data_IF_336471951326
#
_entry.id   IF_336471951326
#
_cell.length_a   1.000
_cell.length_b   1.000
_cell.length_c   1.000
_cell.angle_alpha   90.00
_cell.angle_beta   90.00
_cell.angle_gamma   90.00
#
_symmetry.space_group_name_H-M   'P 1'
#
loop_
_entity.id
_entity.type
_entity.pdbx_description
1 polymer ?
#
# COMPACT_ATOMS: atom_id res chain seq x y z
N UNK A 1 -51.77 -8.81 39.69
CA UNK A 1 -50.88 -7.48 39.99
C UNK A 1 -49.70 -8.45 39.78
N UNK A 2 -49.50 -9.41 40.24
CA UNK A 2 -47.83 -10.27 40.49
C UNK A 2 -47.39 -10.75 39.44
N UNK A 3 -47.88 -11.06 38.12
CA UNK A 3 -46.93 -11.26 36.73
C UNK A 3 -46.00 -10.61 35.99
N UNK A 4 -46.49 -8.96 36.44
CA UNK A 4 -46.29 -7.90 35.94
C UNK A 4 -44.94 -7.11 36.98
N UNK A 5 -45.23 -7.51 37.86
CA UNK A 5 -44.02 -7.16 39.34
C UNK A 5 -42.85 -8.39 39.28
N UNK A 6 -42.96 -9.33 38.34
CA UNK A 6 -42.10 -10.40 38.31
C UNK A 6 -41.39 -10.23 37.46
N UNK A 7 -41.93 -9.24 36.31
CA UNK A 7 -41.63 -9.71 34.97
C UNK A 7 -40.66 -7.64 34.57
N UNK A 8 -41.21 -6.74 35.29
CA UNK A 8 -40.27 -6.06 35.04
C UNK A 8 -39.28 -5.46 35.51
N UNK A 9 -38.63 -5.92 36.43
CA UNK A 9 -36.82 -5.97 37.14
C UNK A 9 -36.09 -6.94 35.78
N UNK A 10 -37.07 -7.95 35.22
CA UNK A 10 -36.12 -8.45 34.48
C UNK A 10 -35.96 -7.85 32.70
N UNK A 11 -37.27 -7.25 32.56
CA UNK A 11 -37.30 -6.36 31.40
C UNK A 11 -36.46 -5.28 31.43
N UNK A 12 -36.69 -4.96 32.75
CA UNK A 12 -35.48 -3.48 33.18
C UNK A 12 -33.89 -3.93 32.67
N UNK A 13 -33.96 -4.95 33.64
CA UNK A 13 -32.29 -6.16 33.46
C UNK A 13 -31.75 -5.98 32.14
N UNK A 14 -32.78 -6.56 31.40
CA UNK A 14 -32.53 -6.77 29.66
C UNK A 14 -32.16 -5.49 28.96
N UNK A 15 -33.03 -4.71 29.44
CA UNK A 15 -32.98 -3.34 28.30
C UNK A 15 -31.58 -2.39 28.97
N UNK A 16 -30.87 -2.90 30.03
CA UNK A 16 -29.59 -2.07 30.68
C UNK A 16 -28.38 -3.08 30.18
N UNK A 17 -29.00 -4.63 29.77
CA UNK A 17 -28.01 -5.33 29.10
C UNK A 17 -27.79 -5.29 27.18
N UNK A 18 -28.76 -4.82 27.08
CA UNK A 18 -28.87 -5.02 25.43
C UNK A 18 -28.76 -3.81 24.71
N UNK A 19 -28.62 -2.66 25.42
CA UNK A 19 -27.72 -1.36 24.94
C UNK A 19 -26.07 -1.45 24.83
N UNK A 20 -25.67 -1.91 25.76
CA UNK A 20 -23.84 -2.28 25.39
C UNK A 20 -23.64 -3.35 24.70
N UNK A 21 -24.40 -4.34 24.40
CA UNK A 21 -24.58 -5.15 23.52
C UNK A 21 -24.79 -4.84 21.88
N UNK A 22 -25.56 -3.59 21.87
CA UNK A 22 -25.99 -2.93 20.54
C UNK A 22 -24.74 -2.28 20.29
N UNK A 23 -24.39 -1.45 21.20
CA UNK A 23 -23.40 -0.70 21.16
C UNK A 23 -21.81 -1.45 20.43
N UNK A 24 -21.42 -2.15 21.53
CA UNK A 24 -20.90 -3.46 20.79
C UNK A 24 -21.04 -4.13 19.30
N UNK A 25 -21.79 -4.38 19.07
CA UNK A 25 -22.28 -4.38 17.81
C UNK A 25 -21.93 -3.63 16.25
N UNK A 26 -22.79 -2.36 16.92
CA UNK A 26 -22.04 -1.26 15.86
C UNK A 26 -20.96 -1.03 15.78
N UNK A 27 -19.88 -1.13 16.88
CA UNK A 27 -18.60 -0.78 16.90
C UNK A 27 -18.28 -1.85 15.73
N UNK A 28 -18.52 -3.20 16.38
CA UNK A 28 -17.95 -4.38 15.20
C UNK A 28 -18.68 -4.27 13.78
N UNK A 29 -19.89 -3.81 13.42
CA UNK A 29 -20.32 -3.49 12.24
C UNK A 29 -19.68 -2.62 11.35
N UNK A 30 -19.42 -1.26 12.04
CA UNK A 30 -18.46 -0.18 11.77
C UNK A 30 -17.18 -0.61 11.22
N UNK A 31 -16.61 -1.58 12.20
CA UNK A 31 -15.11 -1.90 11.74
C UNK A 31 -15.05 -2.83 10.62
N UNK A 32 -16.35 -4.15 10.01
CA UNK A 32 -16.67 -5.18 9.10
C UNK A 32 -16.68 -3.61 7.89
N UNK A 33 -17.65 -3.13 7.93
CA UNK A 33 -17.67 -1.79 6.89
C UNK A 33 -16.78 -1.18 6.62
N UNK A 34 -15.72 -0.87 7.73
CA UNK A 34 -14.16 0.03 7.06
C UNK A 34 -13.38 -1.23 6.53
N UNK A 35 -13.29 -2.41 6.54
CA UNK A 35 -12.90 -3.73 6.42
C UNK A 35 -13.14 -4.03 5.03
N UNK A 36 -14.36 -4.01 4.64
CA UNK A 36 -14.96 -5.02 4.06
C UNK A 36 -14.42 -3.36 2.15
N UNK A 37 -14.99 -2.30 2.74
CA UNK A 37 -14.50 -1.09 1.71
C UNK A 37 -13.32 -1.13 1.44
N UNK A 38 -12.33 -0.82 2.19
CA UNK A 38 -10.76 -1.10 1.80
C UNK A 38 -10.50 -2.30 1.19
N UNK A 39 -10.91 -3.79 1.40
CA UNK A 39 -10.45 -4.79 0.67
C UNK A 39 -11.00 -4.75 -0.82
N UNK A 40 -12.33 -3.78 -1.03
CA UNK A 40 -13.20 -3.86 -2.29
C UNK A 40 -12.10 -2.46 -3.34
N UNK A 41 -11.64 -1.00 -2.24
CA UNK A 41 -10.72 -0.33 -2.77
C UNK A 41 -9.32 -1.16 -3.72
N UNK A 42 -8.92 -2.26 -2.40
CA UNK A 42 -7.35 -2.87 -2.86
C UNK A 42 -7.59 -3.90 -3.71
N UNK A 43 -8.73 -4.44 -4.25
CA UNK A 43 -9.20 -5.11 -5.36
C UNK A 43 -8.89 -4.38 -6.39
N UNK A 44 -9.82 -3.32 -6.62
CA UNK A 44 -10.03 -2.08 -7.36
C UNK A 44 -8.25 -1.55 -8.06
N UNK A 45 -7.24 -1.46 -7.01
CA UNK A 45 -6.00 -1.05 -7.50
C UNK A 45 -5.42 -2.08 -7.67
N UNK A 46 -5.26 -3.22 -7.03
CA UNK A 46 -4.59 -4.83 -7.92
C UNK A 46 -5.06 -4.79 -9.35
N UNK A 47 -6.26 -4.22 -9.76
CA UNK A 47 -6.45 -4.54 -11.14
C UNK A 47 -5.94 -3.52 -11.62
N UNK A 48 -6.25 -2.38 -11.63
CA UNK A 48 -5.39 -1.48 -12.25
C UNK A 48 -4.05 -1.17 -11.95
N UNK A 49 -3.50 -1.73 -11.38
CA UNK A 49 -1.69 -1.65 -11.29
C UNK A 49 -1.37 -2.85 -12.15
N UNK A 50 -1.90 -4.24 -12.26
CA UNK A 50 -1.72 -5.49 -12.91
C UNK A 50 -1.79 -4.88 -14.61
N UNK A 51 -3.09 -3.90 -14.85
CA UNK A 51 -3.42 -3.35 -15.92
C UNK A 51 -1.89 -2.55 -16.66
N UNK A 52 -1.52 -1.67 -15.64
CA UNK A 52 -0.38 -0.32 -15.71
C UNK A 52 1.23 -1.12 -15.63
N UNK A 53 1.39 -2.25 -15.04
CA UNK A 53 2.45 -2.86 -14.85
C UNK A 53 3.04 -2.87 -16.21
N UNK A 54 2.95 -3.01 -17.67
CA UNK A 54 4.24 -2.89 -18.80
C UNK A 54 4.56 -1.26 -19.01
N UNK A 55 3.36 -0.70 -18.24
CA UNK A 55 4.04 0.62 -18.61
C UNK A 55 5.18 1.45 -17.68
N UNK A 56 4.97 0.82 -16.97
CA UNK A 56 6.15 1.17 -15.60
C UNK A 56 7.30 0.31 -15.68
N UNK A 57 7.34 -0.65 -16.17
CA UNK A 57 8.70 -1.81 -16.68
C UNK A 57 9.20 -1.14 -18.40
N UNK A 58 8.68 -0.40 -18.62
CA UNK A 58 8.99 -0.22 -20.00
C UNK A 58 9.36 1.32 -19.62
N UNK A 59 9.37 1.91 -19.08
CA UNK A 59 10.44 2.94 -18.18
C UNK A 59 11.21 3.05 -17.64
N UNK A 60 11.45 1.68 -16.72
CA UNK A 60 12.41 1.23 -15.83
C UNK A 60 13.69 0.95 -16.95
N UNK A 61 13.37 0.12 -17.77
CA UNK A 61 14.31 -0.62 -18.93
C UNK A 61 14.73 0.58 -19.38
N UNK A 62 14.04 1.66 -19.98
CA UNK A 62 15.07 3.01 -20.18
C UNK A 62 16.44 3.45 -19.42
N UNK A 63 16.10 3.11 -17.60
CA UNK A 63 16.92 3.22 -17.05
C UNK A 63 17.49 2.36 -16.40
N UNK A 64 17.43 0.93 -16.76
CA UNK A 64 18.34 -0.25 -16.41
C UNK A 64 19.69 0.17 -17.48
N UNK A 65 19.26 0.69 -18.74
CA UNK A 65 19.84 0.43 -19.67
C UNK A 65 21.56 1.55 -19.65
N UNK A 66 20.72 2.39 -19.15
CA UNK A 66 21.63 3.84 -18.54
C UNK A 66 22.61 3.38 -16.98
N UNK A 67 22.26 2.61 -15.97
CA UNK A 67 22.93 1.89 -14.86
C UNK A 67 23.83 0.65 -15.82
N UNK A 68 23.19 0.19 -16.89
CA UNK A 68 24.15 -1.20 -17.58
C UNK A 68 25.34 -0.86 -18.03
N UNK A 69 25.55 0.25 -18.36
CA UNK A 69 26.75 0.75 -19.02
C UNK A 69 27.58 1.56 -18.02
N UNK A 70 27.36 1.37 -16.42
CA UNK A 70 28.25 2.20 -15.59
C UNK A 70 29.42 1.04 -15.28
N UNK A 71 30.39 1.17 -14.85
CA UNK A 71 31.21 -0.39 -14.97
C UNK A 71 32.01 -0.47 -13.56
N UNK A 72 31.90 0.97 -12.76
CA UNK A 72 32.31 1.58 -11.54
C UNK A 72 31.10 0.97 -10.59
N UNK A 73 30.83 0.31 -9.40
CA UNK A 73 29.99 0.65 -8.29
C UNK A 73 30.01 1.81 -7.52
N UNK A 74 31.01 2.73 -7.66
CA UNK A 74 30.86 3.64 -6.64
C UNK A 74 30.93 5.26 -7.89
N UNK A 75 30.43 4.89 -8.82
CA UNK A 75 30.39 5.74 -9.58
C UNK A 75 28.79 6.47 -9.35
N UNK A 76 29.05 7.83 -9.37
CA UNK A 76 27.80 9.01 -9.45
C UNK A 76 26.69 8.34 -10.10
N UNK A 77 25.84 8.25 -9.72
CA UNK A 77 24.50 8.11 -10.46
C UNK A 77 23.58 9.13 -10.80
N UNK A 78 23.58 9.40 -12.05
CA UNK A 78 23.17 10.95 -13.06
C UNK A 78 22.27 11.13 -12.47
N UNK A 79 21.86 12.44 -11.82
CA UNK A 79 20.69 12.82 -11.09
C UNK A 79 19.27 12.77 -11.96
N UNK A 80 19.45 12.77 -13.26
CA UNK A 80 18.49 12.89 -14.15
C UNK A 80 17.45 11.19 -14.44
N UNK A 81 18.47 10.24 -13.71
CA UNK A 81 18.08 8.80 -13.43
C UNK A 81 17.74 8.76 -12.15
N UNK A 82 17.68 9.34 -11.45
CA UNK A 82 17.42 8.98 -9.42
C UNK A 82 16.01 9.94 -10.00
N UNK A 83 15.73 11.05 -10.28
CA UNK A 83 14.84 12.09 -10.91
C UNK A 83 13.74 11.04 -11.51
N UNK A 84 13.83 10.67 -12.41
CA UNK A 84 12.77 9.34 -13.39
C UNK A 84 12.10 8.67 -12.72
N UNK A 85 13.02 7.87 -11.44
CA UNK A 85 13.18 6.70 -10.62
C UNK A 85 12.30 7.57 -10.11
N UNK A 86 12.45 8.62 -9.51
CA UNK A 86 11.44 8.82 -8.20
C UNK A 86 10.49 9.56 -8.89
N UNK A 87 10.11 9.54 -9.98
CA UNK A 87 9.21 10.32 -10.82
C UNK A 87 7.75 8.93 -10.77
N UNK A 88 8.65 7.79 -11.31
CA UNK A 88 7.66 6.27 -11.35
C UNK A 88 6.86 6.53 -9.94
N UNK A 89 8.47 6.09 -8.81
CA UNK A 89 7.41 5.82 -7.73
C UNK A 89 6.85 6.70 -7.02
N UNK A 90 6.61 7.78 -6.93
CA UNK A 90 5.72 8.88 -6.53
C UNK A 90 4.53 8.51 -7.54
N UNK A 91 4.74 8.63 -8.75
CA UNK A 91 3.23 8.40 -9.89
C UNK A 91 2.52 6.77 -9.16
N UNK A 92 3.59 5.67 -9.31
CA UNK A 92 2.83 4.84 -8.70
C UNK A 92 1.94 4.79 -7.39
N UNK A 93 2.87 5.39 -6.16
CA UNK A 93 2.18 6.10 -4.95
C UNK A 93 0.59 6.57 -4.74
N UNK A 94 0.93 7.49 -6.30
CA UNK A 94 -0.09 8.10 -6.37
C UNK A 94 -1.94 7.77 -7.06
N UNK A 95 -1.22 7.20 -8.06
CA UNK A 95 -2.89 6.04 -8.76
C UNK A 95 -3.09 4.97 -7.72
N UNK A 96 -1.99 4.56 -6.72
CA UNK A 96 -2.53 3.10 -5.88
C UNK A 96 -2.16 3.58 -4.07
N UNK A 97 -2.95 4.75 -4.26
CA UNK A 97 -3.00 4.88 -2.49
C UNK A 97 -2.95 4.03 -1.63
N UNK A 98 -4.49 3.54 -2.00
CA UNK A 98 -4.55 2.22 -0.84
C UNK A 98 -3.04 1.35 -0.72
N UNK A 99 -2.93 0.62 -1.96
CA UNK A 99 -2.02 -0.60 -2.33
C UNK A 99 -0.30 0.19 -1.48
N UNK A 100 0.13 1.59 -1.63
CA UNK A 100 0.90 1.99 -1.49
C UNK A 100 1.13 2.47 0.17
N UNK A 101 -0.39 2.65 0.90
CA UNK A 101 -0.55 2.43 2.11
C UNK A 101 -0.13 1.53 3.15
N UNK A 102 -1.20 0.66 2.54
CA UNK A 102 -1.76 -0.57 3.71
C UNK A 102 -0.94 -1.73 3.00
N UNK A 103 -0.51 -1.99 1.97
CA UNK A 103 0.58 -3.21 1.36
C UNK A 103 2.16 -2.80 1.58
N UNK A 104 2.94 -3.78 2.78
CA UNK A 104 4.58 -3.07 2.88
C UNK A 104 5.31 -4.04 1.73
N UNK A 105 4.70 -4.59 0.69
CA UNK A 105 5.65 -5.07 -0.33
C UNK A 105 5.32 -3.93 -1.60
N UNK A 106 4.72 -3.41 -1.47
CA UNK A 106 4.35 -2.15 -2.18
C UNK A 106 4.87 -0.48 -1.73
N UNK A 107 4.63 -0.14 -0.58
CA UNK A 107 5.49 0.54 0.44
C UNK A 107 6.67 0.87 0.83
N UNK A 108 7.39 -0.24 0.60
CA UNK A 108 8.72 0.00 0.91
C UNK A 108 9.40 -0.10 -0.05
N UNK A 109 9.70 -0.55 -1.14
CA UNK A 109 10.16 -0.08 -2.22
C UNK A 109 10.14 1.31 -3.10
N UNK A 110 8.64 2.00 -2.79
CA UNK A 110 8.79 3.44 -3.20
C UNK A 110 8.98 4.00 -2.09
N UNK A 111 9.01 3.93 -0.94
CA UNK A 111 9.94 4.77 0.36
C UNK A 111 11.42 4.74 0.11
N UNK A 112 11.69 3.52 0.04
CA UNK A 112 13.27 3.58 -0.23
C UNK A 112 14.06 4.56 -1.49
N UNK A 113 12.89 4.29 -2.68
CA UNK A 113 13.65 5.61 -3.53
C UNK A 113 13.16 6.73 -3.61
N UNK A 114 12.27 6.93 -2.62
CA UNK A 114 11.97 8.49 -2.31
C UNK A 114 12.99 8.85 -1.30
N UNK A 115 13.80 7.76 -0.36
CA UNK A 115 14.70 8.38 0.24
C UNK A 115 16.18 8.88 -0.36
N UNK A 116 16.41 8.05 -1.61
CA UNK A 116 17.00 8.50 -2.62
C UNK A 116 17.46 9.55 -3.07
N UNK A 117 16.07 9.99 -3.41
CA UNK A 117 15.97 11.59 -3.96
C UNK A 117 16.59 12.73 -3.10
N UNK A 118 16.02 12.18 -1.24
CA UNK A 118 16.63 13.25 -0.54
C UNK A 118 18.44 13.03 -0.53
N UNK A 119 19.12 12.41 -1.40
CA UNK A 119 20.52 12.73 -1.25
C UNK A 119 21.17 13.46 -2.09
N UNK A 120 21.99 14.27 -1.51
CA UNK A 120 22.84 15.10 -2.53
C UNK A 120 23.25 14.38 -3.68
N UNK A 121 24.17 13.07 -3.04
CA UNK A 121 24.98 12.26 -4.46
C UNK A 121 24.48 10.48 -3.88
N UNK A 122 24.22 10.35 -4.88
CA UNK A 122 23.96 8.49 -4.40
C UNK A 122 24.91 7.78 -5.74
N UNK A 123 25.40 6.80 -5.24
CA UNK A 123 26.19 6.04 -5.78
C UNK A 123 25.26 5.00 -6.36
N UNK A 124 26.29 4.48 -7.57
CA UNK A 124 25.62 3.16 -7.86
C UNK A 124 25.29 1.75 -7.17
N UNK A 125 26.02 1.59 -6.24
CA UNK A 125 25.85 0.42 -4.87
C UNK A 125 24.61 0.98 -4.40
N UNK A 126 24.53 2.08 -4.00
CA UNK A 126 23.42 2.87 -2.90
C UNK A 126 22.27 2.42 -4.02
N UNK A 127 21.93 2.83 -5.01
CA UNK A 127 20.89 3.17 -6.21
C UNK A 127 20.53 1.78 -6.38
N UNK A 128 21.01 0.64 -6.49
CA UNK A 128 20.76 -0.64 -7.14
C UNK A 128 19.80 -1.39 -6.27
N UNK A 129 20.19 -1.54 -5.02
CA UNK A 129 19.05 -2.14 -4.07
C UNK A 129 17.43 -1.68 -3.99
N UNK A 130 17.51 -0.21 -3.67
CA UNK A 130 16.36 0.53 -3.83
C UNK A 130 15.41 0.50 -5.37
N UNK A 131 16.51 0.81 -6.20
CA UNK A 131 16.03 0.10 -8.01
C UNK A 131 15.88 -1.27 -8.07
N UNK A 132 16.33 -2.06 -7.69
CA UNK A 132 16.40 -3.86 -7.99
C UNK A 132 14.42 -3.40 -7.14
N UNK A 133 14.70 -3.36 -5.88
CA UNK A 133 13.46 -3.98 -5.39
C UNK A 133 12.19 -3.34 -6.34
N UNK A 134 12.33 -1.66 -6.87
CA UNK A 134 11.34 -1.22 -7.51
C UNK A 134 11.02 -2.14 -8.82
N UNK A 135 12.24 -2.40 -8.95
CA UNK A 135 11.60 -3.67 -10.87
C UNK A 135 10.60 -4.71 -10.35
N UNK A 136 11.30 -5.05 -8.97
CA UNK A 136 10.69 -6.47 -8.58
C UNK A 136 9.37 -6.32 -8.36
N UNK A 137 8.91 -4.58 -7.54
CA UNK A 137 7.54 -4.60 -7.08
C UNK A 137 6.59 -4.58 -8.43
N UNK A 138 7.11 -4.36 -9.93
CA UNK A 138 6.18 -4.32 -11.45
C UNK A 138 6.56 -5.91 -12.16
N UNK A 139 7.48 -6.52 -12.01
CA UNK A 139 7.84 -7.94 -12.74
C UNK A 139 6.84 -8.79 -12.29
N UNK A 140 6.52 -8.86 -11.58
CA UNK A 140 5.32 -10.15 -11.24
C UNK A 140 3.45 -9.16 -11.18
N UNK A 141 2.97 -10.15 -11.53
CA UNK A 141 1.55 -9.59 -11.93
C UNK A 141 0.88 -10.04 -10.11
N UNK A 142 0.28 -9.28 -9.57
CA UNK A 142 0.37 -9.24 -8.32
C UNK A 142 -1.05 -10.22 -7.93
N UNK A 143 -1.14 -11.74 -7.77
CA UNK A 143 -2.63 -12.02 -7.58
C UNK A 143 -2.53 -11.82 -5.60
N UNK A 144 -3.24 -11.35 -5.02
CA UNK A 144 -3.06 -11.19 -3.82
C UNK A 144 -4.40 -11.98 -3.58
N UNK A 145 -4.11 -12.95 -2.18
CA UNK A 145 -5.23 -14.10 -2.00
C UNK A 145 -6.69 -13.33 -1.96
N UNK A 146 -7.82 -14.15 -1.83
CA UNK A 146 -8.89 -13.52 -1.63
C UNK A 146 -9.22 -13.34 -0.13
#
# INVERSE_FOLDING_TARGET
MDFFEKIYPLVEKFNTWTSPIALFLTIFTFVLAFNTRRKIEETKEITLFNNDIEEYLARLEGVNVVISSMEDRYQMVPEKVILEVSRIASEAKKRYPTLSFWRREIRGPLKKIKKLQKKQTVTLIEFLDPYNELVALFWTRKEFPK
#
